data_IF_269811106227
#
_entry.id   IF_269811106227
#
_cell.length_a   1.000
_cell.length_b   1.000
_cell.length_c   1.000
_cell.angle_alpha   90.00
_cell.angle_beta   90.00
_cell.angle_gamma   90.00
#
_symmetry.space_group_name_H-M   'P 1'
#
loop_
_entity.id
_entity.type
_entity.pdbx_description
1 polymer ?
#
# COMPACT_ATOMS: atom_id res chain seq x y z
N UNK A 1 9.73 0.54 -12.73
CA UNK A 1 8.38 -0.48 -12.74
C UNK A 1 8.94 -1.91 -13.08
N UNK A 2 9.78 -2.32 -14.00
CA UNK A 2 9.74 -3.69 -14.62
C UNK A 2 10.49 -4.68 -13.80
N UNK A 3 10.80 -4.02 -12.58
CA UNK A 3 11.80 -5.34 -11.86
C UNK A 3 10.66 -5.56 -10.37
N UNK A 4 9.53 -4.71 -10.10
CA UNK A 4 8.93 -4.93 -9.62
C UNK A 4 7.86 -5.66 -9.66
N UNK A 5 7.76 -5.96 -10.98
CA UNK A 5 5.87 -6.69 -11.48
C UNK A 5 5.97 -8.40 -10.82
N UNK A 6 6.86 -8.81 -11.20
CA UNK A 6 7.09 -9.98 -11.27
C UNK A 6 6.70 -10.76 -9.88
N UNK A 7 7.59 -10.04 -8.45
CA UNK A 7 7.46 -10.25 -7.59
C UNK A 7 6.03 -10.51 -7.00
N UNK A 8 5.23 -8.73 -7.53
CA UNK A 8 4.09 -8.40 -7.10
C UNK A 8 2.87 -9.86 -7.81
N UNK A 9 3.15 -10.28 -9.16
CA UNK A 9 2.65 -10.89 -9.37
C UNK A 9 2.54 -11.89 -8.91
N UNK A 10 3.99 -12.86 -8.62
CA UNK A 10 4.36 -13.83 -8.00
C UNK A 10 3.46 -14.03 -6.52
N UNK A 11 3.61 -13.26 -5.81
CA UNK A 11 2.57 -13.07 -4.20
C UNK A 11 1.18 -12.91 -4.77
N UNK A 12 0.50 -12.01 -5.62
CA UNK A 12 -0.61 -11.43 -6.20
C UNK A 12 -1.60 -13.19 -6.26
N UNK A 13 -0.68 -14.15 -7.09
CA UNK A 13 -1.33 -15.24 -7.79
C UNK A 13 -1.39 -16.29 -6.95
N UNK A 14 -0.62 -16.03 -5.97
CA UNK A 14 -0.06 -17.43 -4.94
C UNK A 14 -1.68 -16.60 -3.86
N UNK A 15 -1.62 -15.70 -3.37
CA UNK A 15 -2.49 -14.97 -2.09
C UNK A 15 -3.88 -15.04 -2.90
N UNK A 16 -4.04 -14.84 -4.15
CA UNK A 16 -5.38 -15.21 -5.11
C UNK A 16 -5.90 -16.91 -4.96
N UNK A 17 -4.89 -17.80 -5.41
CA UNK A 17 -4.60 -19.18 -5.09
C UNK A 17 -5.50 -19.82 -3.76
N UNK A 18 -4.73 -19.14 -2.67
CA UNK A 18 -4.74 -19.59 -1.10
C UNK A 18 -6.02 -19.01 -0.69
N UNK A 19 -6.92 -17.92 -1.09
CA UNK A 19 -8.19 -17.35 -0.83
C UNK A 19 -9.16 -18.29 -1.43
N UNK A 20 -8.91 -18.63 -2.45
CA UNK A 20 -10.04 -19.47 -3.43
C UNK A 20 -9.81 -21.24 -2.75
N UNK A 21 -8.47 -21.52 -2.57
CA UNK A 21 -8.49 -22.79 -1.77
C UNK A 21 -8.61 -22.78 -0.44
N UNK A 22 -8.32 -22.01 0.70
CA UNK A 22 -9.09 -21.92 1.99
C UNK A 22 -10.81 -21.63 1.76
N UNK A 23 -11.34 -20.54 1.30
CA UNK A 23 -12.76 -20.46 0.88
C UNK A 23 -13.42 -21.71 0.50
N UNK A 24 -12.97 -22.59 -0.40
CA UNK A 24 -13.40 -23.61 -0.66
C UNK A 24 -13.36 -24.36 0.51
N UNK A 25 -12.91 -24.52 1.34
CA UNK A 25 -12.19 -25.87 2.42
C UNK A 25 -13.27 -25.07 3.52
N UNK A 26 -13.03 -23.81 3.67
CA UNK A 26 -14.11 -23.53 4.56
C UNK A 26 -15.35 -23.37 4.43
N UNK A 27 -16.02 -23.04 3.23
CA UNK A 27 -17.61 -23.46 2.48
C UNK A 27 -18.22 -24.77 2.71
N UNK A 28 -17.80 -25.01 3.13
CA UNK A 28 -18.18 -26.88 3.39
C UNK A 28 -18.74 -26.77 5.07
N UNK A 29 -18.22 -26.03 6.11
CA UNK A 29 -18.87 -25.80 7.22
C UNK A 29 -20.48 -24.77 7.39
N UNK A 30 -20.98 -24.47 6.61
CA UNK A 30 -22.26 -23.47 7.00
C UNK A 30 -21.92 -22.64 5.81
N UNK A 31 -22.57 -22.66 4.60
CA UNK A 31 -22.37 -21.42 3.84
C UNK A 31 -23.93 -20.23 4.57
N UNK A 32 -23.21 -19.14 5.29
CA UNK A 32 -24.15 -18.32 5.40
C UNK A 32 -24.18 -17.98 3.82
N UNK A 33 -25.57 -18.01 3.60
CA UNK A 33 -26.06 -18.12 2.19
C UNK A 33 -25.87 -16.18 2.67
N UNK A 34 -24.96 -15.83 1.66
CA UNK A 34 -25.12 -14.42 1.73
C UNK A 34 -26.56 -14.00 0.62
N UNK A 35 -27.16 -13.69 1.55
CA UNK A 35 -28.85 -13.47 0.57
C UNK A 35 -28.51 -12.20 -0.01
N UNK A 36 -27.67 -12.12 -1.47
CA UNK A 36 -27.40 -11.38 -2.64
C UNK A 36 -28.65 -10.90 -2.61
N UNK A 37 -29.47 -9.82 -2.01
CA UNK A 37 -30.23 -8.94 -2.11
C UNK A 37 -30.36 -8.45 -3.88
N UNK A 38 -31.08 -8.96 -4.24
CA UNK A 38 -31.19 -8.32 -6.22
C UNK A 38 -31.11 -7.10 -6.11
N UNK A 39 -31.54 -5.95 -4.73
CA UNK A 39 -30.95 -4.34 -4.92
C UNK A 39 -29.97 -3.60 -4.98
N UNK A 40 -28.91 -4.78 -5.03
CA UNK A 40 -27.39 -4.57 -5.33
C UNK A 40 -26.70 -4.84 -6.41
N UNK A 41 -27.50 -5.37 -7.21
CA UNK A 41 -27.13 -5.78 -8.50
C UNK A 41 -26.49 -4.65 -8.89
N UNK A 42 -27.43 -3.53 -9.40
CA UNK A 42 -26.83 -1.85 -10.29
C UNK A 42 -25.13 -1.86 -9.81
N UNK A 43 -25.01 -2.14 -8.28
CA UNK A 43 -23.80 -1.98 -7.53
C UNK A 43 -22.24 -2.46 -8.23
N UNK A 44 -22.46 -3.76 -8.75
CA UNK A 44 -21.31 -4.55 -9.82
C UNK A 44 -20.99 -3.52 -11.05
N UNK A 45 -22.07 -2.14 -11.42
CA UNK A 45 -21.26 -1.59 -12.27
C UNK A 45 -19.96 -0.57 -11.63
N UNK A 46 -20.09 -0.30 -10.60
CA UNK A 46 -18.66 0.04 -10.39
C UNK A 46 -17.58 -0.24 -10.09
N UNK A 47 -17.74 -1.84 -10.71
CA UNK A 47 -16.68 -2.41 -10.88
C UNK A 47 -15.65 -2.03 -11.78
N UNK A 48 -16.43 -1.36 -13.03
CA UNK A 48 -15.68 -0.97 -14.52
C UNK A 48 -15.04 0.21 -14.16
N UNK A 49 -15.05 1.02 -12.59
CA UNK A 49 -14.38 2.36 -12.64
C UNK A 49 -12.32 1.81 -12.32
N UNK A 50 -12.35 1.00 -11.69
CA UNK A 50 -11.24 0.59 -11.37
C UNK A 50 -10.39 -0.23 -12.44
N UNK A 51 -11.21 -0.56 -13.46
CA UNK A 51 -10.81 -1.16 -14.76
C UNK A 51 -10.64 -0.37 -15.61
N UNK A 52 -11.33 0.76 -15.75
CA UNK A 52 -10.91 2.03 -16.25
C UNK A 52 -9.60 2.80 -16.15
N UNK A 53 -9.98 3.07 -14.80
CA UNK A 53 -8.38 3.30 -14.11
C UNK A 53 -7.26 2.62 -14.52
N UNK A 54 -7.28 1.70 -14.45
CA UNK A 54 -6.05 0.70 -15.15
C UNK A 54 -5.64 0.65 -16.09
N UNK A 55 -6.55 0.98 -17.25
CA UNK A 55 -6.47 0.91 -19.06
C UNK A 55 -6.06 2.17 -19.31
N UNK A 56 -6.53 3.54 -18.22
CA UNK A 56 -6.34 5.19 -18.53
C UNK A 56 -4.86 4.96 -18.29
N UNK A 57 -4.49 4.00 -16.82
CA UNK A 57 -3.07 4.33 -16.73
C UNK A 57 -1.62 3.43 -17.38
N UNK A 58 -2.44 1.95 -18.01
CA UNK A 58 -1.89 1.57 -19.31
C UNK A 58 -1.66 2.15 -20.49
N UNK A 59 -2.59 3.01 -21.02
CA UNK A 59 -2.42 4.26 -22.07
C UNK A 59 -1.48 5.29 -21.93
N UNK A 60 -0.88 4.87 -20.65
CA UNK A 60 0.19 6.55 -20.87
C UNK A 60 -0.48 8.01 -19.29
N UNK A 61 -1.42 8.01 -19.18
CA UNK A 61 -2.14 9.08 -18.91
C UNK A 61 -1.60 8.88 -17.27
N UNK A 62 -1.45 10.50 -17.28
CA UNK A 62 -1.21 10.94 -15.63
C UNK A 62 -1.82 10.38 -14.91
N UNK A 63 -1.27 10.40 -13.76
CA UNK A 63 -2.08 9.64 -12.64
C UNK A 63 -2.85 10.67 -11.86
N UNK A 64 -3.00 11.70 -11.95
CA UNK A 64 -3.78 12.43 -11.21
C UNK A 64 -5.13 13.04 -12.22
N UNK A 65 -4.80 12.85 -13.48
CA UNK A 65 -5.71 13.24 -14.66
C UNK A 65 -6.84 11.49 -15.14
N UNK A 66 -6.15 10.36 -14.41
CA UNK A 66 -6.60 9.38 -14.28
C UNK A 66 -7.60 8.82 -13.34
N UNK A 67 -7.08 9.70 -12.07
CA UNK A 67 -7.98 9.69 -10.93
C UNK A 67 -9.12 10.77 -10.74
N UNK A 68 -8.88 11.90 -11.78
CA UNK A 68 -9.83 12.83 -11.92
C UNK A 68 -11.10 12.10 -12.68
N UNK A 69 -11.12 11.75 -13.69
CA UNK A 69 -11.41 10.93 -14.89
C UNK A 69 -12.77 9.88 -13.80
N UNK A 70 -11.74 8.93 -13.18
CA UNK A 70 -12.26 8.01 -12.55
C UNK A 70 -13.24 8.21 -11.67
N UNK A 71 -12.89 9.69 -10.85
CA UNK A 71 -14.02 10.02 -9.50
C UNK A 71 -14.85 10.84 -10.59
N UNK A 72 -15.36 11.32 -11.69
CA UNK A 72 -16.03 12.04 -12.40
C UNK A 72 -16.68 10.79 -12.91
N UNK A 73 -16.47 9.82 -13.23
CA UNK A 73 -17.22 8.57 -13.81
C UNK A 73 -17.76 7.68 -12.83
N UNK A 74 -17.62 8.28 -11.55
CA UNK A 74 -17.81 7.67 -10.22
C UNK A 74 -19.60 8.63 -9.87
N UNK A 75 -19.09 9.87 -9.74
CA UNK A 75 -20.51 10.66 -9.33
C UNK A 75 -20.84 10.52 -10.55
N UNK A 76 -20.87 10.36 -11.83
CA UNK A 76 -22.08 10.32 -12.77
C UNK A 76 -22.71 8.97 -12.69
N UNK A 77 -21.90 7.89 -12.43
CA UNK A 77 -22.89 6.69 -12.23
C UNK A 77 -23.61 6.66 -11.21
N UNK A 78 -23.23 7.16 -9.98
CA UNK A 78 -23.99 7.11 -8.05
C UNK A 78 -25.17 8.03 -8.74
N UNK A 79 -25.23 9.54 -9.76
CA UNK A 79 -26.12 10.42 -10.39
C UNK A 79 -26.94 9.37 -10.75
N UNK A 80 -26.46 8.64 -11.99
CA UNK A 80 -27.29 8.17 -13.17
C UNK A 80 -27.93 6.69 -12.45
N UNK A 81 -27.38 6.06 -11.36
CA UNK A 81 -27.99 4.87 -10.63
C UNK A 81 -29.19 5.42 -9.55
N UNK A 82 -29.39 6.46 -9.53
CA UNK A 82 -30.04 7.55 -8.21
C UNK A 82 -29.27 6.75 -6.52
N UNK A 83 -28.05 6.55 -6.47
CA UNK A 83 -27.75 5.80 -5.23
C UNK A 83 -27.60 7.52 -4.67
N UNK A 84 -27.08 8.30 -5.36
CA UNK A 84 -26.92 9.64 -4.00
C UNK A 84 -28.17 10.57 -4.52
N UNK A 85 -28.68 11.23 -4.19
CA UNK A 85 -29.08 11.89 -3.84
C UNK A 85 -27.79 13.29 -4.73
N UNK A 86 -28.83 14.24 -5.78
CA UNK A 86 -27.64 15.29 -6.19
C UNK A 86 -27.51 16.40 -4.56
N UNK A 87 -28.66 16.73 -3.91
CA UNK A 87 -28.33 17.62 -2.63
C UNK A 87 -27.63 17.49 -2.24
N UNK A 88 -27.04 16.17 -1.65
CA UNK A 88 -26.08 15.64 -0.89
C UNK A 88 -24.98 15.50 -1.14
N UNK A 89 -24.64 15.27 -2.52
CA UNK A 89 -23.36 15.65 -3.25
C UNK A 89 -22.54 17.21 -2.40
N UNK A 90 -23.55 18.30 -2.85
CA UNK A 90 -22.97 19.63 -2.35
C UNK A 90 -23.07 19.99 -1.20
N UNK A 91 -23.43 18.77 -0.05
CA UNK A 91 -23.67 19.11 1.11
C UNK A 91 -22.30 19.01 1.54
N UNK A 92 -21.81 19.24 3.14
CA UNK A 92 -20.59 19.16 4.00
C UNK A 92 -20.82 18.17 4.27
N UNK A 93 -21.83 17.28 4.19
CA UNK A 93 -21.11 15.58 5.02
C UNK A 93 -20.86 15.22 3.56
N UNK A 94 -21.14 15.52 2.63
CA UNK A 94 -20.88 15.02 1.16
C UNK A 94 -19.87 13.79 1.35
N UNK A 95 -19.65 12.90 0.59
CA UNK A 95 -18.51 12.12 0.48
C UNK A 95 -17.14 12.63 -0.34
N UNK A 96 -17.42 13.47 -1.19
CA UNK A 96 -16.55 14.53 -1.80
C UNK A 96 -16.13 15.48 -0.74
N UNK A 97 -16.83 15.92 0.22
CA UNK A 97 -16.36 17.08 1.38
C UNK A 97 -15.18 15.79 2.21
N UNK A 98 -15.90 14.64 2.45
CA UNK A 98 -15.42 14.15 3.44
C UNK A 98 -13.96 13.42 2.80
N UNK A 99 -13.78 13.24 1.68
CA UNK A 99 -12.66 12.82 1.28
C UNK A 99 -11.60 13.64 0.97
N UNK A 100 -12.47 15.39 0.69
CA UNK A 100 -11.30 16.12 0.55
C UNK A 100 -10.84 16.46 2.53
N UNK A 101 -11.79 16.60 2.95
CA UNK A 101 -11.03 16.50 4.39
C UNK A 101 -10.23 15.55 4.93
N UNK A 102 -10.40 14.51 4.29
CA UNK A 102 -9.31 12.91 4.56
C UNK A 102 -8.06 13.39 3.80
N UNK A 103 -7.79 13.59 2.79
CA UNK A 103 -6.68 14.30 2.07
C UNK A 103 -5.83 15.22 2.50
N UNK A 104 -6.49 16.46 2.96
CA UNK A 104 -6.09 17.53 3.70
C UNK A 104 -5.12 17.13 4.64
N UNK A 105 -5.48 16.30 5.92
CA UNK A 105 -4.77 15.70 6.89
C UNK A 105 -3.55 14.96 6.43
N UNK A 106 -3.90 14.06 5.43
CA UNK A 106 -2.62 13.45 5.15
C UNK A 106 -1.85 14.69 4.38
N UNK A 107 -1.99 15.82 3.37
CA UNK A 107 -0.77 16.50 2.98
C UNK A 107 -0.24 17.42 4.05
N UNK A 108 -1.22 17.69 5.18
CA UNK A 108 -0.34 18.79 6.06
C UNK A 108 0.28 17.48 7.02
N UNK A 109 0.17 16.41 7.53
CA UNK A 109 1.30 15.48 7.96
C UNK A 109 2.57 15.37 7.41
N UNK A 110 2.40 15.64 5.89
CA UNK A 110 2.98 14.95 4.84
C UNK A 110 4.47 16.54 4.97
N UNK A 111 3.34 17.70 4.44
CA UNK A 111 4.48 18.65 4.96
C UNK A 111 5.17 18.84 5.92
N UNK A 112 4.47 18.88 7.04
CA UNK A 112 5.41 18.66 8.39
C UNK A 112 6.42 17.80 8.54
N UNK A 113 5.86 16.39 8.26
CA UNK A 113 7.31 15.55 8.01
C UNK A 113 8.35 15.34 6.82
N UNK A 114 8.26 16.21 5.96
CA UNK A 114 9.33 16.92 5.17
C UNK A 114 10.32 17.69 5.73
N UNK A 115 9.16 18.92 6.77
CA UNK A 115 9.71 19.49 7.13
C UNK A 115 10.79 19.16 8.55
N UNK A 116 10.01 18.50 9.16
CA UNK A 116 11.33 17.36 9.97
C UNK A 116 12.06 16.87 9.50
N UNK A 117 12.31 16.29 8.21
CA UNK A 117 13.54 15.59 7.57
C UNK A 117 14.38 16.61 7.23
N UNK A 118 14.01 17.89 6.92
CA UNK A 118 15.58 18.68 6.52
C UNK A 118 15.94 19.34 7.70
N UNK A 119 15.55 19.12 8.93
CA UNK A 119 16.39 19.73 10.33
C UNK A 119 17.83 18.47 10.33
N UNK A 120 17.18 17.43 10.02
CA UNK A 120 18.81 16.02 10.17
C UNK A 120 19.47 16.70 9.30
N UNK A 121 19.09 16.65 8.49
CA UNK A 121 19.82 17.02 6.39
C UNK A 121 20.56 18.09 6.83
N UNK A 122 19.75 19.08 7.13
CA UNK A 122 20.71 20.09 6.89
C UNK A 122 21.64 20.15 7.98
N UNK A 123 21.60 19.68 9.08
CA UNK A 123 23.06 19.44 10.20
C UNK A 123 23.90 18.62 9.88
N UNK A 124 23.73 18.18 9.13
CA UNK A 124 24.61 16.55 9.22
C UNK A 124 24.18 15.50 10.00
N UNK A 125 23.25 15.12 10.34
CA UNK A 125 23.19 14.58 11.56
C UNK A 125 22.44 13.19 10.28
N UNK A 126 22.06 13.35 9.33
CA UNK A 126 21.77 11.86 8.46
C UNK A 126 23.17 11.63 8.16
N UNK A 127 23.88 12.25 7.38
CA UNK A 127 25.34 11.90 6.71
C UNK A 127 25.90 11.45 7.63
N UNK A 128 25.86 11.79 9.17
CA UNK A 128 26.58 10.52 10.20
C UNK A 128 25.99 9.69 10.41
N UNK A 129 25.03 9.67 10.08
CA UNK A 129 23.83 8.00 10.64
C UNK A 129 24.11 7.08 9.48
N UNK A 130 24.12 8.05 8.55
CA UNK A 130 24.45 6.97 7.10
C UNK A 130 25.81 6.34 7.05
N UNK A 131 26.82 7.34 7.77
CA UNK A 131 28.28 6.86 7.34
C UNK A 131 28.69 5.81 8.81
N UNK A 132 27.72 6.06 9.83
CA UNK A 132 27.67 5.17 11.00
C UNK A 132 27.01 3.98 10.59
N UNK A 133 26.12 3.34 9.83
CA UNK A 133 25.72 2.38 9.49
C UNK A 133 26.23 1.93 8.17
N UNK A 134 26.93 2.52 7.39
CA UNK A 134 28.10 2.14 6.32
C UNK A 134 29.41 1.23 7.04
N UNK A 135 29.46 1.79 7.83
CA UNK A 135 30.59 1.02 9.06
C UNK A 135 30.52 -0.11 8.93
N UNK A 136 28.69 -0.75 9.37
CA UNK A 136 28.80 -1.67 9.76
C UNK A 136 28.42 -3.12 9.18
N UNK A 137 27.87 -2.19 7.25
CA UNK A 137 27.60 -2.55 6.65
C UNK A 137 28.67 -3.03 5.34
N UNK A 138 29.06 -4.14 5.43
CA UNK A 138 30.18 -4.81 4.71
C UNK A 138 29.88 -5.00 3.60
N UNK A 139 28.26 -5.32 2.98
CA UNK A 139 28.32 -6.13 1.71
C UNK A 139 26.71 -5.02 1.48
N UNK A 140 26.53 -5.35 0.03
CA UNK A 140 25.00 -4.30 -0.59
C UNK A 140 24.00 -5.50 0.30
N UNK A 141 24.12 -6.14 0.47
CA UNK A 141 23.05 -7.48 1.21
C UNK A 141 22.36 -6.61 2.36
N UNK A 142 23.66 -6.49 3.16
CA UNK A 142 23.20 -5.80 4.43
C UNK A 142 22.64 -4.21 4.23
N UNK A 143 22.91 -3.69 3.38
CA UNK A 143 22.77 -2.32 2.98
C UNK A 143 20.81 -2.38 2.72
N UNK A 144 20.67 -3.02 1.84
CA UNK A 144 19.68 -3.36 1.64
C UNK A 144 18.59 -3.81 2.56
N UNK A 145 18.92 -5.34 3.59
CA UNK A 145 18.49 -5.15 4.76
C UNK A 145 18.02 -4.32 5.61
N UNK A 146 19.16 -2.97 5.83
CA UNK A 146 18.93 -1.90 6.54
C UNK A 146 17.50 -1.07 6.08
N UNK A 147 17.95 -1.01 4.87
CA UNK A 147 16.42 -0.74 3.78
C UNK A 147 15.57 -1.15 3.73
N UNK A 148 14.65 -2.40 4.15
CA UNK A 148 14.12 -3.28 4.65
C UNK A 148 13.81 -3.17 6.05
N UNK A 149 14.80 -3.34 6.99
CA UNK A 149 14.61 -2.57 8.31
C UNK A 149 13.30 -1.30 8.52
N UNK A 150 14.25 -0.79 7.60
CA UNK A 150 14.15 0.78 7.65
C UNK A 150 12.28 1.06 7.45
N UNK A 151 12.06 0.26 6.27
CA UNK A 151 10.74 0.24 5.89
C UNK A 151 9.36 -0.09 7.10
N UNK A 152 10.29 -1.21 7.75
CA UNK A 152 9.13 -2.16 8.66
C UNK A 152 9.22 -0.76 9.87
N UNK A 153 10.18 -0.63 10.30
CA UNK A 153 10.11 -0.10 11.70
C UNK A 153 9.80 1.51 11.46
N UNK A 154 9.96 2.27 10.36
CA UNK A 154 9.33 3.38 9.91
C UNK A 154 7.50 3.29 9.20
N UNK A 155 7.15 2.44 9.23
CA UNK A 155 5.99 2.39 9.04
C UNK A 155 4.93 1.86 10.36
N UNK A 156 5.71 1.02 11.60
CA UNK A 156 5.34 1.06 13.06
C UNK A 156 5.32 2.50 13.54
N UNK A 157 6.38 3.27 13.11
CA UNK A 157 6.24 4.23 13.72
C UNK A 157 5.29 5.68 13.52
N UNK A 158 5.52 5.76 12.15
CA UNK A 158 4.47 6.66 10.93
C UNK A 158 2.65 6.19 10.77
N UNK A 159 2.88 5.05 10.91
CA UNK A 159 1.25 4.51 10.41
C UNK A 159 0.96 4.46 9.12
N UNK A 160 1.81 5.13 8.49
CA UNK A 160 1.66 5.35 6.78
C UNK A 160 2.72 4.88 5.89
N UNK A 161 2.81 4.34 5.04
CA UNK A 161 3.94 3.94 4.06
C UNK A 161 3.86 5.29 3.26
N UNK A 162 3.54 5.87 2.95
CA UNK A 162 4.04 7.25 2.05
C UNK A 162 4.64 7.78 3.10
N UNK A 163 4.76 8.06 4.71
CA UNK A 163 5.26 8.84 5.12
C UNK A 163 6.31 8.11 5.13
N UNK A 164 6.44 6.97 5.62
CA UNK A 164 7.86 6.34 5.48
C UNK A 164 8.67 6.38 4.44
N UNK A 165 8.41 6.03 3.39
CA UNK A 165 8.76 6.36 2.19
C UNK A 165 9.40 8.09 1.50
N UNK A 166 8.30 8.98 2.47
CA UNK A 166 9.27 10.21 2.13
C UNK A 166 10.47 9.91 3.26
N UNK A 167 10.09 9.61 4.47
CA UNK A 167 10.78 9.78 5.77
C UNK A 167 12.56 8.94 5.23
N UNK A 168 12.54 7.92 4.76
CA UNK A 168 13.41 6.94 4.73
C UNK A 168 14.06 6.97 3.42
N UNK A 169 13.34 7.38 2.78
CA UNK A 169 13.94 7.56 1.18
C UNK A 169 14.99 7.90 1.06
N UNK A 170 15.63 9.27 1.13
CA UNK A 170 16.45 10.06 1.41
C UNK A 170 17.26 9.48 1.69
N UNK A 171 17.50 8.63 2.91
CA UNK A 171 18.43 7.99 3.65
C UNK A 171 19.00 6.55 3.24
N UNK A 172 17.57 6.04 2.30
CA UNK A 172 18.13 4.52 1.48
C UNK A 172 18.76 5.23 0.10
N UNK A 173 18.12 5.83 -0.21
CA UNK A 173 19.13 6.66 -1.66
C UNK A 173 20.61 6.61 -1.41
N UNK A 174 20.93 7.46 0.02
CA UNK A 174 22.48 7.83 0.49
C UNK A 174 23.13 6.42 0.75
N UNK A 175 22.36 5.71 1.12
CA UNK A 175 23.15 4.60 2.01
C UNK A 175 23.55 3.50 0.76
N UNK A 176 22.68 3.37 -0.72
CA UNK A 176 23.29 3.34 -1.93
C UNK A 176 23.93 3.90 -2.63
N UNK A 177 24.14 5.08 -2.57
CA UNK A 177 25.29 5.75 -3.21
C UNK A 177 26.93 5.55 -3.37
N UNK A 178 27.02 5.06 -1.88
CA UNK A 178 28.82 4.07 -1.55
C UNK A 178 28.35 3.08 -2.21
N UNK A 179 27.73 2.36 -2.48
CA UNK A 179 28.11 0.85 -3.52
C UNK A 179 27.36 1.18 -5.01
N UNK A 180 27.81 2.53 -5.34
CA UNK A 180 27.58 2.31 -6.59
C UNK A 180 27.46 1.64 -7.91
N UNK A 181 28.54 0.75 -7.77
CA UNK A 181 28.87 -0.55 -9.20
C UNK A 181 28.20 -1.40 -8.63
N UNK A 182 27.53 -1.71 -7.77
CA UNK A 182 26.71 -2.83 -7.37
C UNK A 182 25.09 -2.45 -6.82
N UNK A 183 24.98 -1.41 -6.72
CA UNK A 183 23.95 -0.87 -6.50
C UNK A 183 22.49 -0.34 -7.58
N UNK A 184 21.57 -1.30 -7.37
CA UNK A 184 20.56 -0.61 -8.28
C UNK A 184 19.31 0.20 -7.39
N UNK A 185 19.61 1.24 -7.73
CA UNK A 185 18.65 2.61 -7.10
C UNK A 185 17.09 2.29 -7.26
N UNK A 186 16.61 1.35 -8.32
CA UNK A 186 15.23 1.04 -8.27
C UNK A 186 14.52 -0.73 -7.71
N UNK A 187 15.73 -1.31 -7.38
CA UNK A 187 15.64 -1.92 -6.29
C UNK A 187 15.38 -1.61 -5.16
N UNK A 188 16.31 -0.82 -4.68
CA UNK A 188 16.43 -0.56 -3.39
C UNK A 188 14.70 0.46 -3.06
N UNK A 189 14.82 1.09 -3.81
CA UNK A 189 13.49 1.92 -3.81
C UNK A 189 12.19 1.24 -4.26
N UNK A 190 12.28 -0.41 -4.50
CA UNK A 190 11.11 -1.11 -5.19
C UNK A 190 10.81 -1.79 -3.45
N UNK A 191 12.25 -2.20 -2.46
CA UNK A 191 12.24 -2.97 -1.55
C UNK A 191 11.70 -2.03 -0.32
N UNK A 192 11.97 -0.77 -0.32
CA UNK A 192 11.09 0.14 0.33
C UNK A 192 10.10 0.39 -0.09
N UNK A 193 9.26 0.61 -1.15
CA UNK A 193 8.28 0.43 -1.37
C UNK A 193 7.30 -0.75 -1.06
N UNK A 194 7.11 -1.49 -1.68
CA UNK A 194 7.22 -3.10 -1.25
C UNK A 194 7.20 -3.88 0.05
N UNK A 195 7.73 -3.25 0.77
CA UNK A 195 7.97 -3.62 2.47
C UNK A 195 7.03 -2.80 3.31
N UNK A 196 7.33 -1.73 2.82
CA UNK A 196 6.61 -0.37 3.29
C UNK A 196 5.19 -0.49 3.47
N UNK A 197 4.55 -1.24 1.68
CA UNK A 197 3.45 -1.34 1.88
C UNK A 197 2.55 -2.95 2.40
N UNK A 198 3.76 -3.46 2.24
CA UNK A 198 3.36 -5.00 3.06
C UNK A 198 3.17 -4.53 4.58
N UNK A 199 4.26 -4.18 5.30
CA UNK A 199 3.53 -3.40 6.55
C UNK A 199 3.07 -2.90 7.10
N UNK A 200 2.30 -1.75 6.35
CA UNK A 200 1.18 -1.27 6.54
C UNK A 200 -0.42 -2.18 6.94
N UNK A 201 -0.45 -3.06 5.78
CA UNK A 201 -1.50 -4.23 5.89
C UNK A 201 -1.42 -5.20 6.73
N UNK A 202 -0.15 -5.18 7.71
CA UNK A 202 -0.12 -5.94 8.76
C UNK A 202 -0.83 -4.75 10.40
N UNK A 203 -0.48 -3.75 10.09
CA UNK A 203 -0.69 -3.05 11.54
C UNK A 203 -2.02 -2.55 11.98
N UNK A 204 -2.56 -2.78 13.16
CA UNK A 204 -4.02 -3.02 13.17
C UNK A 204 -4.54 -1.46 13.20
N UNK A 205 -3.81 -0.59 13.53
CA UNK A 205 -3.58 1.11 13.96
C UNK A 205 -3.44 1.71 12.02
N UNK A 206 -3.31 0.90 11.24
CA UNK A 206 -2.78 1.57 10.07
C UNK A 206 -4.03 1.81 9.01
N UNK A 207 -4.33 2.58 7.92
CA UNK A 207 -5.16 3.30 7.31
C UNK A 207 -5.90 1.76 6.43
N UNK A 208 -5.35 0.66 6.04
CA UNK A 208 -6.17 -0.18 5.21
C UNK A 208 -6.79 -1.11 6.63
N UNK A 209 -6.25 -1.45 7.69
CA UNK A 209 -6.94 -2.30 8.57
C UNK A 209 -8.26 -1.49 9.16
N UNK A 210 -8.21 -0.13 9.20
CA UNK A 210 -9.45 0.87 9.70
C UNK A 210 -10.43 0.91 8.75
N UNK A 211 -10.00 0.87 7.46
CA UNK A 211 -10.99 0.78 6.63
C UNK A 211 -11.74 -0.76 6.58
N UNK A 212 -10.86 -1.97 6.35
CA UNK A 212 -11.18 -3.15 6.69
C UNK A 212 -12.25 -3.28 7.60
N UNK A 213 -11.72 -3.34 8.82
CA UNK A 213 -12.39 -3.56 9.79
C UNK A 213 -14.07 -2.77 9.90
N UNK A 214 -14.03 -1.80 9.10
CA UNK A 214 -15.15 -0.78 9.22
C UNK A 214 -16.05 -0.86 7.96
N UNK A 215 -15.63 -1.07 6.89
CA UNK A 215 -16.23 -1.89 5.82
C UNK A 215 -16.84 -3.28 6.93
N UNK A 216 -16.15 -3.87 7.04
CA UNK A 216 -16.11 -5.42 7.60
C UNK A 216 -17.58 -5.47 8.39
N UNK A 217 -17.36 -4.49 9.63
CA UNK A 217 -18.72 -4.75 10.86
C UNK A 217 -19.90 -4.06 10.02
N UNK A 218 -19.74 -3.62 8.53
CA UNK A 218 -21.17 -3.08 8.01
C UNK A 218 -21.74 -4.60 7.23
N UNK A 219 -20.85 -5.14 7.24
CA UNK A 219 -21.55 -6.48 6.41
C UNK A 219 -22.51 -7.09 7.07
N UNK A 220 -23.70 -7.63 6.42
CA UNK A 220 -24.47 -8.84 7.15
C UNK A 220 -23.72 -9.81 7.25
N UNK A 221 -23.52 -10.40 8.29
CA UNK A 221 -23.19 -11.70 8.50
C UNK A 221 -21.53 -11.74 9.25
N UNK A 222 -21.08 -10.84 9.50
CA UNK A 222 -19.87 -10.52 9.94
C UNK A 222 -20.34 -10.00 11.83
N UNK A 223 -19.49 -10.73 12.56
CA UNK A 223 -19.88 -10.96 14.03
C UNK A 223 -19.74 -9.10 14.29
N UNK A 224 -19.96 -8.26 15.33
CA UNK A 224 -19.58 -7.35 15.65
C UNK A 224 -18.57 -7.27 16.39
N UNK A 225 -17.88 -8.30 16.95
CA UNK A 225 -16.25 -8.71 17.44
C UNK A 225 -15.37 -8.56 16.93
N UNK A 226 -15.83 -8.91 15.37
CA UNK A 226 -14.76 -8.91 14.33
C UNK A 226 -13.85 -8.10 14.36
N UNK A 227 -12.52 -8.20 14.40
CA UNK A 227 -11.26 -7.09 14.84
C UNK A 227 -10.06 -7.11 13.73
N UNK A 228 -9.34 -6.67 13.83
CA UNK A 228 -8.03 -6.49 12.81
C UNK A 228 -6.96 -7.79 13.10
N UNK A 229 -7.29 -8.64 14.64
CA UNK A 229 -6.53 -9.75 14.71
C UNK A 229 -7.61 -11.08 13.70
N UNK A 230 -8.70 -10.81 13.68
CA UNK A 230 -8.97 -12.10 13.14
C UNK A 230 -8.49 -11.97 11.34
N UNK A 231 -8.78 -11.04 10.89
CA UNK A 231 -8.55 -10.69 9.40
C UNK A 231 -6.79 -10.96 9.61
N UNK A 232 -5.79 -10.86 9.98
CA UNK A 232 -4.40 -10.66 10.18
C UNK A 232 -3.48 -11.72 9.66
N UNK A 233 -4.19 -13.04 9.96
CA UNK A 233 -3.48 -14.38 9.50
C UNK A 233 -3.93 -14.82 8.48
N UNK A 234 -4.45 -14.20 7.43
CA UNK A 234 -5.44 -14.47 6.32
C UNK A 234 -5.05 -13.04 5.46
N UNK A 235 -4.32 -12.26 5.58
CA UNK A 235 -3.82 -11.32 4.67
C UNK A 235 -2.57 -11.92 4.32
N UNK A 236 -2.57 -12.51 3.37
CA UNK A 236 -1.56 -13.29 2.98
C UNK A 236 -0.87 -12.51 1.87
N UNK A 237 -1.11 -11.39 0.97
CA UNK A 237 -0.21 -10.77 0.09
C UNK A 237 0.36 -10.11 0.91
N UNK A 238 -0.30 -9.61 1.99
CA UNK A 238 1.11 -8.58 2.69
C UNK A 238 2.19 -9.85 3.48
N UNK A 239 1.86 -10.25 3.85
CA UNK A 239 2.77 -11.50 4.68
C UNK A 239 4.07 -12.03 3.24
N UNK A 240 3.22 -12.02 2.36
CA UNK A 240 4.06 -12.61 0.72
C UNK A 240 5.06 -11.80 0.48
N UNK A 241 4.97 -10.25 0.39
CA UNK A 241 5.45 -8.94 0.29
C UNK A 241 6.77 -9.26 1.16
N UNK A 242 6.58 -9.09 2.52
CA UNK A 242 7.80 -8.85 3.36
C UNK A 242 8.85 -10.16 3.22
N UNK A 243 8.03 -11.64 3.21
CA UNK A 243 9.30 -12.99 2.58
C UNK A 243 9.43 -12.88 1.25
N UNK A 244 9.12 -12.82 0.46
CA UNK A 244 9.08 -12.83 -0.91
C UNK A 244 10.66 -11.20 -0.96
N UNK A 245 10.50 -10.38 -0.27
CA UNK A 245 11.64 -9.19 -0.66
C UNK A 245 13.02 -10.30 0.56
N UNK A 246 12.38 -10.28 1.49
CA UNK A 246 13.35 -10.64 2.57
C UNK A 246 14.42 -11.93 1.65
N UNK A 247 13.64 -12.98 1.53
CA UNK A 247 14.46 -13.74 0.78
C UNK A 247 15.19 -13.34 -0.90
N UNK A 248 14.47 -12.05 -1.32
CA UNK A 248 15.38 -11.92 -2.28
C UNK A 248 16.86 -10.69 -2.21
N UNK A 249 16.61 -10.04 -0.96
CA UNK A 249 17.54 -9.78 0.03
C UNK A 249 19.15 -11.02 -0.07
N UNK A 250 17.92 -11.56 0.85
CA UNK A 250 19.47 -12.55 1.35
C UNK A 250 19.66 -13.65 0.04
N UNK A 251 18.91 -14.16 -0.64
CA UNK A 251 19.68 -14.82 -1.88
C UNK A 251 20.57 -14.05 -3.19
N UNK A 252 19.76 -13.03 -3.30
CA UNK A 252 20.37 -11.73 -3.89
C UNK A 252 19.65 -11.76 -5.77
N UNK A 253 18.43 -12.49 -5.50
CA UNK A 253 17.58 -12.74 -6.90
C UNK A 253 17.18 -11.72 -7.23
N UNK A 254 16.90 -11.46 -8.06
CA UNK A 254 16.71 -10.06 -9.12
C UNK A 254 18.09 -8.58 -8.76
N UNK A 255 19.31 -9.04 -8.19
CA UNK A 255 20.36 -8.32 -8.43
C UNK A 255 20.66 -8.27 -9.46
N UNK A 256 20.36 -6.57 -10.30
CA UNK A 256 21.10 -7.10 -11.34
C UNK A 256 22.63 -6.99 -11.33
N UNK A 257 23.66 -7.65 -11.49
CA UNK A 257 25.07 -7.28 -11.87
C UNK A 257 25.44 -6.47 -12.59
N UNK A 258 26.23 -5.52 -12.20
CA UNK A 258 26.66 -4.68 -13.05
C UNK A 258 27.14 -5.18 -14.15
N UNK A 259 27.32 -4.89 -15.69
CA UNK A 259 28.54 -5.00 -16.77
C UNK A 259 28.88 -4.15 -16.22
#
# INVERSE_FOLDING_TARGET
MRTRLPYSLIVGSISAVLYVVIGLSQSSGGRAAIDADPSTAPSLVFLIVPVILILLMARGWGLVSALLLSNALVVALCLILGVVDPMVLFSDDSPISSGMISMANVAIVSCLIVMMIQIPTKSGAMDAFARWIITKCKTIRSAELVAYCMAVFGVIATHSSTNTIIFTGPFVRKLMDDYQEEADHCRSANILDAVACGTNGLIPHGNPALVITGVATGVAGVPASFSFLDFLGYNYHCWGLLIIFLLSILTGIGRKRGK
#
